data_IF_070518173679
#
_entry.id   IF_070518173679
#
_cell.length_a   1.000
_cell.length_b   1.000
_cell.length_c   1.000
_cell.angle_alpha   90.00
_cell.angle_beta   90.00
_cell.angle_gamma   90.00
#
_symmetry.space_group_name_H-M   'P 1'
#
loop_
_entity.id
_entity.type
_entity.pdbx_description
1 polymer ?
#
# COMPACT_ATOMS: atom_id res chain seq x y z
N UNK A 1 -38.75 42.10 -16.01
CA UNK A 1 -37.15 41.99 -15.88
C UNK A 1 -36.40 42.04 -14.40
N UNK A 2 -36.78 43.39 -13.86
CA UNK A 2 -36.26 43.64 -12.49
C UNK A 2 -36.48 42.68 -11.30
N UNK A 3 -37.79 41.79 -11.34
CA UNK A 3 -38.17 40.62 -10.47
C UNK A 3 -36.95 39.44 -10.60
N UNK A 4 -36.57 39.24 -12.01
CA UNK A 4 -35.28 37.95 -11.82
C UNK A 4 -33.75 38.83 -11.41
N UNK A 5 -33.53 39.98 -11.58
CA UNK A 5 -32.83 40.74 -11.04
C UNK A 5 -32.48 40.19 -9.36
N UNK A 6 -33.66 41.15 -8.74
CA UNK A 6 -33.50 40.54 -7.51
C UNK A 6 -33.22 39.39 -6.78
N UNK A 7 -34.42 38.45 -7.33
CA UNK A 7 -33.81 36.98 -6.94
C UNK A 7 -32.64 36.55 -7.15
N UNK A 8 -31.65 36.67 -8.30
CA UNK A 8 -30.45 36.36 -8.65
C UNK A 8 -29.91 36.94 -7.81
N UNK A 9 -29.99 38.57 -7.10
CA UNK A 9 -29.21 38.94 -5.99
C UNK A 9 -29.00 38.01 -4.74
N UNK A 10 -30.51 37.68 -4.34
CA UNK A 10 -30.82 36.86 -3.11
C UNK A 10 -30.09 35.87 -3.27
N UNK A 11 -30.41 35.05 -4.28
CA UNK A 11 -29.24 33.65 -4.26
C UNK A 11 -28.33 33.97 -4.12
N UNK A 12 -27.57 34.79 -4.73
CA UNK A 12 -25.87 34.89 -4.88
C UNK A 12 -25.46 35.28 -3.52
N UNK A 13 -26.45 36.24 -2.70
CA UNK A 13 -25.97 36.58 -1.36
C UNK A 13 -26.00 35.23 -0.40
N UNK A 14 -27.16 33.98 -0.93
CA UNK A 14 -27.41 33.02 0.15
C UNK A 14 -26.06 31.82 -0.03
N UNK A 15 -25.28 31.81 -1.25
CA UNK A 15 -24.85 30.63 -2.26
C UNK A 15 -23.71 30.53 -0.81
N UNK A 16 -22.57 31.87 -0.59
CA UNK A 16 -21.61 31.89 0.42
C UNK A 16 -22.14 31.10 1.79
N UNK A 17 -23.34 31.74 2.43
CA UNK A 17 -23.57 31.85 4.01
C UNK A 17 -23.60 29.72 3.86
N UNK A 18 -23.81 29.03 2.72
CA UNK A 18 -23.98 27.67 3.37
C UNK A 18 -22.64 26.83 3.26
N UNK A 19 -21.79 27.66 2.47
CA UNK A 19 -20.03 27.25 2.99
C UNK A 19 -19.43 27.82 4.58
N UNK A 20 -20.28 26.94 5.47
CA UNK A 20 -19.54 27.46 6.69
C UNK A 20 -18.36 25.89 6.44
N UNK A 21 -16.89 26.37 6.08
CA UNK A 21 -16.18 25.67 6.52
C UNK A 21 -15.57 26.09 8.37
N UNK A 22 -16.08 24.75 9.07
CA UNK A 22 -15.63 24.64 10.61
C UNK A 22 -14.03 24.50 10.13
N UNK A 23 -14.29 26.26 10.69
CA UNK A 23 -12.53 26.29 11.19
C UNK A 23 -12.25 25.53 12.70
N UNK A 24 -12.01 24.28 12.75
CA UNK A 24 -10.99 23.69 13.52
C UNK A 24 -9.98 24.69 14.45
N UNK A 25 -10.36 25.54 15.44
CA UNK A 25 -9.42 26.43 15.48
C UNK A 25 -8.48 25.33 16.79
N UNK A 26 -7.46 24.39 16.08
CA UNK A 26 -6.31 24.18 16.95
C UNK A 26 -5.71 24.76 17.69
N UNK A 27 -6.22 25.55 19.36
CA UNK A 27 -5.10 26.45 20.35
C UNK A 27 -4.01 25.58 20.04
N UNK A 28 -3.06 25.01 19.57
CA UNK A 28 -1.94 24.58 19.23
C UNK A 28 -1.69 23.61 18.21
N UNK A 29 -1.11 24.18 17.47
CA UNK A 29 -0.86 23.23 16.17
C UNK A 29 0.26 22.38 16.63
N UNK A 30 1.13 22.86 17.22
CA UNK A 30 2.59 22.12 17.49
C UNK A 30 2.06 21.39 18.28
N UNK A 31 1.53 20.92 19.15
CA UNK A 31 1.36 19.69 20.04
C UNK A 31 0.63 19.11 19.42
N UNK A 32 -0.40 19.35 18.79
CA UNK A 32 -1.02 18.42 17.65
C UNK A 32 -0.21 17.82 16.44
N UNK A 33 0.78 18.46 16.10
CA UNK A 33 1.52 17.70 14.99
C UNK A 33 2.71 16.70 16.45
N UNK A 34 3.00 17.35 17.19
CA UNK A 34 3.97 16.48 18.23
C UNK A 34 2.29 14.94 18.37
N UNK A 35 1.61 14.90 18.50
CA UNK A 35 0.52 14.18 19.15
C UNK A 35 0.90 12.84 17.97
N UNK A 36 0.33 13.71 16.78
CA UNK A 36 0.41 13.01 15.05
C UNK A 36 1.45 11.82 15.40
N UNK A 37 2.81 12.84 15.39
CA UNK A 37 4.16 12.30 15.08
C UNK A 37 4.30 11.39 16.25
N UNK A 38 3.53 11.21 17.03
CA UNK A 38 4.17 9.96 18.13
C UNK A 38 2.99 8.46 17.40
N UNK A 39 1.89 9.05 17.02
CA UNK A 39 1.45 7.96 16.52
C UNK A 39 1.71 7.05 15.27
N UNK A 40 2.62 8.14 14.49
CA UNK A 40 3.43 7.86 13.28
C UNK A 40 4.08 6.85 13.91
N UNK A 41 5.41 7.11 14.89
CA UNK A 41 6.22 6.61 15.41
C UNK A 41 6.10 5.27 16.44
N UNK A 42 4.73 4.49 16.85
CA UNK A 42 4.13 4.04 17.58
C UNK A 42 3.79 2.95 16.55
N UNK A 43 3.23 3.02 15.08
CA UNK A 43 3.39 2.14 13.98
C UNK A 43 4.27 1.61 14.26
N UNK A 44 5.68 2.77 13.66
CA UNK A 44 6.88 2.13 13.02
C UNK A 44 8.11 1.30 14.03
N UNK A 45 7.39 1.72 15.38
CA UNK A 45 8.17 1.28 16.14
C UNK A 45 7.78 -0.05 16.33
N UNK A 46 6.21 -0.37 16.62
CA UNK A 46 5.75 -1.79 16.77
C UNK A 46 6.22 -2.56 15.55
N UNK A 47 6.37 -2.16 14.05
CA UNK A 47 6.61 -2.93 12.86
C UNK A 47 7.87 -3.13 13.16
N UNK A 48 9.34 -2.87 13.36
CA UNK A 48 10.56 -2.92 13.53
C UNK A 48 10.48 -3.36 14.58
N UNK A 49 9.92 -3.18 15.74
CA UNK A 49 10.21 -4.22 16.85
C UNK A 49 9.27 -5.88 16.49
N UNK A 50 8.87 -5.88 15.38
CA UNK A 50 7.86 -7.64 15.06
C UNK A 50 6.33 -7.56 15.73
N UNK A 51 6.00 -6.39 16.54
CA UNK A 51 4.77 -6.43 17.14
C UNK A 51 3.48 -6.68 16.30
N UNK A 52 3.59 -7.43 15.30
CA UNK A 52 2.52 -7.43 14.09
C UNK A 52 2.00 -9.22 14.36
N UNK A 53 0.50 -8.83 14.14
CA UNK A 53 -0.34 -9.77 14.86
C UNK A 53 -1.37 -10.35 13.27
N UNK A 54 -1.79 -11.13 13.18
CA UNK A 54 -2.36 -12.08 12.54
C UNK A 54 -3.90 -11.11 12.67
N UNK A 55 -4.56 -11.06 11.89
CA UNK A 55 -6.14 -10.58 11.67
C UNK A 55 -6.33 -11.04 13.20
N UNK A 56 -7.29 -9.95 13.93
CA UNK A 56 -8.07 -10.13 15.10
C UNK A 56 -7.17 -10.57 16.40
N UNK A 57 -6.20 -10.56 16.15
CA UNK A 57 -4.97 -10.47 17.21
C UNK A 57 -4.48 -9.12 18.14
N UNK A 58 -4.56 -9.48 19.34
CA UNK A 58 -3.78 -8.35 20.20
C UNK A 58 -2.53 -8.21 20.39
N UNK A 59 -1.47 -8.58 20.06
CA UNK A 59 -0.11 -8.91 19.97
C UNK A 59 0.19 -8.27 21.71
N UNK A 60 0.61 -9.27 22.91
CA UNK A 60 1.51 -9.46 24.10
C UNK A 60 2.03 -7.77 24.59
N UNK A 61 3.02 -7.83 23.28
CA UNK A 61 4.00 -7.00 22.90
C UNK A 61 3.33 -5.61 23.03
N UNK A 62 2.41 -5.00 22.37
CA UNK A 62 2.32 -3.92 22.27
C UNK A 62 1.96 -2.95 23.73
N UNK A 63 2.01 -3.41 25.05
CA UNK A 63 2.24 -3.05 26.13
C UNK A 63 3.53 -2.74 26.32
N UNK A 64 4.36 -3.13 25.15
CA UNK A 64 5.95 -2.18 25.24
C UNK A 64 5.75 -0.65 24.74
N UNK A 65 4.41 -0.03 23.93
CA UNK A 65 4.04 0.73 23.96
C UNK A 65 4.17 2.01 25.01
N UNK A 66 3.41 1.45 25.74
CA UNK A 66 3.04 2.05 27.17
C UNK A 66 4.14 3.11 27.81
N UNK A 67 3.93 4.30 27.99
CA UNK A 67 4.99 5.24 28.64
C UNK A 67 6.24 5.54 27.62
N UNK A 68 6.29 4.66 26.44
CA UNK A 68 7.71 5.41 25.60
C UNK A 68 7.27 6.96 24.88
N UNK A 69 8.28 7.32 25.71
CA UNK A 69 8.74 9.40 24.99
C UNK A 69 9.80 9.57 23.78
N UNK A 70 9.31 10.32 23.12
CA UNK A 70 10.73 11.14 22.69
C UNK A 70 10.51 12.60 22.78
N UNK A 71 11.62 12.88 23.23
CA UNK A 71 12.04 14.54 23.35
C UNK A 71 12.58 14.93 21.88
N UNK A 72 12.34 16.11 21.28
CA UNK A 72 12.49 16.71 20.15
C UNK A 72 13.14 17.78 20.63
N UNK A 73 14.01 17.88 21.66
CA UNK A 73 14.59 19.35 22.20
C UNK A 73 14.21 20.04 23.52
N UNK A 74 14.56 20.61 24.10
CA UNK A 74 13.63 21.05 25.23
C UNK A 74 12.96 22.62 25.12
N UNK A 75 12.73 23.00 23.78
CA UNK A 75 12.00 23.98 23.38
C UNK A 75 10.89 23.18 22.32
N UNK A 76 11.25 22.20 21.29
CA UNK A 76 10.42 21.80 20.36
C UNK A 76 9.38 20.71 21.06
N UNK A 77 9.34 20.51 22.33
CA UNK A 77 8.32 19.43 22.94
C UNK A 77 8.99 18.21 22.66
N UNK A 78 8.23 17.27 23.20
CA UNK A 78 7.81 15.73 23.20
C UNK A 78 6.58 14.88 23.27
N UNK A 79 6.49 14.02 22.58
CA UNK A 79 5.30 12.77 22.65
C UNK A 79 5.48 11.82 23.56
N UNK A 80 4.38 11.24 24.32
CA UNK A 80 4.25 10.30 25.26
C UNK A 80 3.66 9.35 24.92
N UNK A 81 3.43 7.87 24.34
CA UNK A 81 2.68 6.84 23.69
C UNK A 81 1.86 6.13 25.14
N UNK A 82 0.34 6.14 25.25
CA UNK A 82 -0.13 5.25 26.12
C UNK A 82 -1.50 4.12 25.29
N UNK A 83 -0.74 2.83 25.52
CA UNK A 83 -1.12 1.85 24.53
C UNK A 83 -2.77 1.25 25.69
N UNK A 84 -3.56 1.41 25.49
CA UNK A 84 -4.61 0.57 26.14
C UNK A 84 -5.06 -0.69 25.30
N UNK A 85 -4.71 -1.69 26.04
CA UNK A 85 -4.59 -3.19 25.20
C UNK A 85 -6.29 -3.28 25.43
N UNK A 86 -6.38 -3.35 26.68
CA UNK A 86 -8.02 -3.80 26.88
C UNK A 86 -9.38 -3.14 25.65
N UNK A 87 -9.01 -2.00 24.99
CA UNK A 87 -9.77 -1.27 24.50
C UNK A 87 -8.57 -1.10 22.53
N UNK A 88 -7.69 -1.88 22.96
CA UNK A 88 -7.16 -1.63 21.57
C UNK A 88 -6.69 0.19 20.96
N UNK A 89 -6.70 0.90 21.85
CA UNK A 89 -6.72 2.14 21.57
C UNK A 89 -5.44 2.89 21.89
N UNK A 90 -4.33 3.29 20.98
CA UNK A 90 -3.59 4.33 21.48
C UNK A 90 -3.47 5.52 21.28
N UNK A 91 -3.04 6.21 22.45
CA UNK A 91 -3.61 7.52 22.70
C UNK A 91 -1.46 8.17 22.86
N UNK A 92 -1.45 9.30 21.66
CA UNK A 92 -0.32 9.56 21.77
C UNK A 92 -0.56 11.20 22.11
N UNK A 93 0.31 11.67 23.52
CA UNK A 93 0.23 12.95 24.09
C UNK A 93 0.89 13.68 23.61
N UNK A 94 0.69 14.52 22.81
CA UNK A 94 1.95 15.69 22.10
C UNK A 94 2.20 16.84 23.30
N UNK A 95 3.00 17.29 23.86
CA UNK A 95 3.32 18.70 24.95
C UNK A 95 4.20 19.24 24.16
N UNK A 96 4.42 20.34 24.55
CA UNK A 96 4.56 22.27 24.56
C UNK A 96 4.98 22.14 26.17
N UNK A 97 6.37 22.15 26.37
CA UNK A 97 6.77 22.38 27.89
C UNK A 97 6.16 24.07 28.06
N UNK A 98 5.81 24.39 29.04
CA UNK A 98 5.39 25.45 29.38
C UNK A 98 3.98 25.95 28.56
N UNK A 99 3.55 25.22 27.35
CA UNK A 99 2.88 25.81 26.29
C UNK A 99 1.14 25.16 26.53
N UNK A 100 1.06 24.25 25.65
CA UNK A 100 0.19 22.81 25.60
C UNK A 100 0.19 21.82 25.74
N UNK A 101 -0.67 20.80 25.80
CA UNK A 101 -0.97 19.43 25.46
C UNK A 101 -2.20 19.26 24.56
N UNK A 102 -1.95 18.45 23.57
CA UNK A 102 -2.96 17.75 22.60
C UNK A 102 -2.78 16.25 22.70
N UNK A 103 -4.05 15.35 22.68
CA UNK A 103 -3.69 14.28 22.29
C UNK A 103 -4.48 13.59 21.39
N UNK A 104 -4.02 12.02 20.36
CA UNK A 104 -4.72 11.60 19.19
C UNK A 104 -4.87 10.86 19.66
N UNK A 105 -6.12 10.16 19.99
CA UNK A 105 -6.71 8.90 20.04
C UNK A 105 -7.01 8.36 19.04
N UNK A 106 -6.64 7.07 18.60
CA UNK A 106 -6.38 6.04 17.48
C UNK A 106 -7.00 4.86 18.50
N UNK A 107 -8.45 4.63 17.66
CA UNK A 107 -9.00 3.60 18.19
C UNK A 107 -8.82 2.34 17.40
N UNK A 108 -8.94 0.81 17.41
CA UNK A 108 -8.50 0.18 16.70
C UNK A 108 -6.91 -0.46 16.41
N UNK A 109 -5.74 0.26 17.18
CA UNK A 109 -4.56 0.37 16.79
C UNK A 109 -3.92 -0.57 15.86
N UNK A 110 -3.92 -1.84 16.77
CA UNK A 110 -3.95 -3.22 15.77
C UNK A 110 -4.09 -3.11 14.86
N UNK A 111 -5.36 -2.38 13.74
CA UNK A 111 -5.25 -2.61 11.92
C UNK A 111 -4.17 -1.89 11.61
N UNK A 112 -3.55 -0.83 11.89
CA UNK A 112 -2.51 -0.12 11.47
C UNK A 112 -1.23 -1.22 11.62
N UNK A 113 -1.46 -2.11 12.52
CA UNK A 113 -0.31 -2.95 12.63
C UNK A 113 -0.11 -4.57 11.99
N UNK A 114 -1.54 -4.43 11.38
CA UNK A 114 -2.03 -5.65 10.40
C UNK A 114 -1.04 -5.76 9.88
N UNK A 115 0.10 -7.12 9.48
CA UNK A 115 0.81 -7.24 8.08
C UNK A 115 -0.17 -8.14 7.52
N UNK A 116 -0.17 -7.41 6.37
CA UNK A 116 -0.94 -7.93 4.78
C UNK A 116 -1.12 -8.98 5.02
N UNK A 117 -2.36 -9.78 5.21
CA UNK A 117 -1.96 -11.45 4.75
C UNK A 117 -2.46 -11.58 3.16
N UNK A 118 -1.39 -12.44 2.60
CA UNK A 118 -1.92 -12.73 1.61
C UNK A 118 -0.20 -12.41 0.46
N UNK A 119 -0.73 -12.54 -0.62
CA UNK A 119 0.93 -12.13 -1.18
C UNK A 119 1.24 -10.23 -1.78
N UNK A 120 2.11 -10.32 -0.85
CA UNK A 120 2.73 -8.66 -1.00
C UNK A 120 4.19 -8.75 -2.09
N UNK A 121 4.09 -7.47 -2.35
CA UNK A 121 5.72 -7.46 -3.12
C UNK A 121 6.68 -7.72 -1.77
N UNK A 122 7.90 -8.09 -2.29
CA UNK A 122 8.57 -8.64 -1.22
C UNK A 122 9.80 -7.25 -0.99
N UNK A 123 9.32 -6.79 0.24
CA UNK A 123 10.24 -5.62 0.34
C UNK A 123 12.23 -5.87 0.97
N UNK A 124 12.18 -7.80 0.82
CA UNK A 124 13.42 -7.91 1.19
C UNK A 124 14.52 -7.99 0.04
N UNK A 125 13.58 -7.72 -1.41
CA UNK A 125 14.43 -8.01 -2.75
C UNK A 125 14.08 -6.79 -3.31
N UNK A 126 14.91 -6.61 -4.52
CA UNK A 126 15.28 -5.67 -5.22
C UNK A 126 13.43 -4.75 -5.92
N UNK A 127 13.50 -3.86 -5.54
CA UNK A 127 12.37 -3.21 -6.54
C UNK A 127 12.10 -3.17 -7.77
N UNK A 128 10.56 -3.48 -7.85
CA UNK A 128 10.58 -3.83 -9.68
C UNK A 128 11.43 -3.15 -10.87
N UNK A 129 12.03 -3.58 -11.58
CA UNK A 129 13.05 -2.96 -12.28
C UNK A 129 12.57 -3.50 -14.17
N UNK A 130 13.33 -2.80 -15.15
CA UNK A 130 13.81 -3.48 -16.50
C UNK A 130 15.18 -4.20 -16.49
N UNK A 131 14.97 -5.77 -16.68
CA UNK A 131 16.20 -6.55 -16.83
C UNK A 131 16.81 -6.19 -18.09
N UNK A 132 16.09 -6.34 -19.26
CA UNK A 132 16.89 -6.04 -20.51
C UNK A 132 15.99 -5.38 -21.50
N UNK A 133 16.82 -4.24 -22.31
CA UNK A 133 15.90 -3.48 -23.41
C UNK A 133 14.71 -3.28 -22.96
N UNK A 134 13.93 -2.97 -22.04
CA UNK A 134 12.63 -2.82 -21.40
C UNK A 134 11.33 -3.54 -22.14
N UNK A 135 11.73 -4.92 -22.31
CA UNK A 135 10.98 -5.87 -22.94
C UNK A 135 11.11 -6.93 -21.52
N UNK A 136 11.89 -6.75 -20.40
CA UNK A 136 11.34 -7.79 -19.05
C UNK A 136 11.86 -7.01 -18.01
N UNK A 137 10.42 -7.37 -17.31
CA UNK A 137 10.44 -6.76 -15.85
C UNK A 137 10.37 -7.49 -14.94
N UNK A 138 11.29 -7.46 -14.11
CA UNK A 138 11.49 -8.24 -13.10
C UNK A 138 11.29 -7.60 -11.63
N UNK A 139 9.91 -8.30 -10.81
CA UNK A 139 9.90 -8.10 -9.19
C UNK A 139 9.68 -9.21 -8.67
N UNK A 140 9.25 -8.89 -7.74
CA UNK A 140 9.38 -9.82 -5.82
C UNK A 140 8.56 -9.98 -5.46
N UNK A 141 7.71 -11.13 -5.02
CA UNK A 141 6.22 -11.47 -4.25
C UNK A 141 6.57 -12.45 -2.96
N UNK A 142 5.98 -12.00 -2.33
CA UNK A 142 6.40 -13.11 -0.95
C UNK A 142 4.69 -13.34 -0.32
N UNK A 143 4.59 -14.77 -0.07
CA UNK A 143 3.23 -14.81 1.16
C UNK A 143 3.61 -14.55 2.16
N UNK A 144 3.14 -13.10 2.57
CA UNK A 144 3.03 -12.42 4.11
C UNK A 144 1.96 -13.42 4.91
N UNK A 145 2.71 -14.96 5.68
CA UNK A 145 1.82 -15.02 6.68
C UNK A 145 0.45 -16.06 6.29
N UNK A 146 0.43 -16.68 5.55
CA UNK A 146 -0.80 -17.47 4.72
C UNK A 146 0.17 -18.90 4.71
N UNK A 147 -0.42 -19.95 5.34
CA UNK A 147 0.20 -21.26 5.13
C UNK A 147 0.98 -21.78 3.64
N UNK A 148 -0.43 -21.19 2.67
CA UNK A 148 0.10 -21.45 1.38
C UNK A 148 -0.94 -20.74 0.32
N UNK A 149 -0.15 -20.21 -0.62
CA UNK A 149 -1.17 -19.85 -1.58
C UNK A 149 -0.85 -20.30 -2.89
N UNK A 150 -1.84 -21.26 -3.30
CA UNK A 150 -1.72 -21.32 -5.36
C UNK A 150 -2.23 -19.96 -6.10
N UNK A 151 -1.39 -19.52 -6.75
CA UNK A 151 -1.93 -18.30 -7.89
C UNK A 151 -1.92 -19.11 -9.08
N UNK A 152 -3.14 -19.23 -9.88
CA UNK A 152 -3.68 -19.80 -10.85
C UNK A 152 -3.34 -18.80 -12.30
N UNK A 153 -3.93 -17.78 -12.43
CA UNK A 153 -4.15 -17.15 -13.66
C UNK A 153 -3.40 -15.70 -13.19
N UNK A 154 -3.71 -14.46 -14.02
CA UNK A 154 -3.39 -13.43 -13.96
C UNK A 154 -4.38 -12.46 -14.75
N UNK A 155 -4.30 -10.73 -14.80
CA UNK A 155 -4.50 -10.30 -15.55
C UNK A 155 -3.81 -9.22 -15.40
N UNK A 156 -3.70 -8.20 -16.15
CA UNK A 156 -2.09 -7.36 -16.50
C UNK A 156 -2.77 -5.98 -17.06
N UNK A 157 -2.29 -4.28 -16.43
CA UNK A 157 -2.84 -3.16 -17.05
C UNK A 157 -1.45 -2.77 -17.31
N UNK A 158 -1.15 -1.78 -18.42
CA UNK A 158 -0.18 -0.63 -18.56
C UNK A 158 -0.64 0.04 -19.59
N UNK A 159 -0.36 1.39 -18.74
CA UNK A 159 -0.35 2.51 -20.18
C UNK A 159 0.15 2.31 -21.33
N UNK A 160 0.82 2.59 -22.25
CA UNK A 160 0.92 2.70 -23.28
C UNK A 160 0.15 3.15 -24.46
N UNK A 161 1.79 4.39 -25.30
CA UNK A 161 1.02 5.12 -26.24
C UNK A 161 2.04 4.22 -27.21
N UNK A 162 1.26 4.14 -28.52
CA UNK A 162 1.86 3.48 -28.98
C UNK A 162 1.32 2.41 -29.75
N UNK A 163 2.00 1.28 -30.54
CA UNK A 163 1.51 -0.05 -31.22
C UNK A 163 1.29 -1.10 -30.20
N UNK A 164 0.05 -1.72 -30.20
CA UNK A 164 0.11 -3.02 -29.00
C UNK A 164 0.76 -3.71 -28.49
N UNK A 165 1.66 -3.48 -27.28
CA UNK A 165 1.98 -4.29 -26.57
C UNK A 165 1.92 -5.70 -25.91
N UNK A 166 2.33 -6.49 -25.88
CA UNK A 166 1.60 -7.64 -25.54
C UNK A 166 2.31 -9.01 -24.44
N UNK A 167 1.79 -9.24 -23.75
CA UNK A 167 2.98 -9.79 -22.76
C UNK A 167 2.80 -11.55 -23.50
N UNK A 168 4.01 -12.21 -23.79
CA UNK A 168 4.34 -13.18 -24.17
C UNK A 168 4.60 -14.40 -22.85
N UNK A 169 5.42 -13.88 -22.02
CA UNK A 169 5.44 -14.85 -21.21
C UNK A 169 5.64 -14.48 -19.85
N UNK A 170 5.30 -15.29 -18.84
CA UNK A 170 5.46 -14.87 -17.60
C UNK A 170 6.26 -15.78 -17.20
N UNK A 171 7.03 -15.95 -16.45
CA UNK A 171 7.93 -16.70 -15.34
C UNK A 171 8.06 -16.32 -14.04
N UNK A 172 7.92 -17.80 -13.10
CA UNK A 172 7.76 -17.87 -11.50
C UNK A 172 8.59 -18.25 -10.83
N UNK A 173 9.72 -18.46 -10.17
CA UNK A 173 9.96 -19.10 -9.38
C UNK A 173 10.70 -18.64 -8.03
N UNK A 174 11.23 -19.54 -7.44
CA UNK A 174 11.60 -19.53 -5.67
C UNK A 174 12.56 -18.85 -5.52
N UNK A 175 12.79 -17.38 -5.11
CA UNK A 175 14.07 -16.55 -4.96
C UNK A 175 15.53 -17.53 -4.97
N UNK A 176 16.33 -17.75 -6.04
CA UNK A 176 17.35 -18.53 -6.25
C UNK A 176 17.35 -19.61 -6.86
N UNK A 177 16.03 -19.98 -7.30
CA UNK A 177 15.93 -21.26 -8.11
C UNK A 177 15.96 -20.64 -9.69
N UNK A 178 16.22 -21.39 -10.84
CA UNK A 178 15.69 -20.88 -11.99
C UNK A 178 13.58 -20.88 -12.09
N UNK A 179 13.33 -19.95 -12.74
CA UNK A 179 12.14 -19.45 -13.05
C UNK A 179 11.77 -20.57 -14.00
N UNK A 180 10.28 -21.38 -13.50
CA UNK A 180 9.54 -21.83 -14.71
C UNK A 180 8.43 -21.16 -15.19
N UNK A 181 8.22 -21.01 -16.54
CA UNK A 181 7.29 -20.67 -17.12
C UNK A 181 5.63 -21.05 -17.15
N UNK A 182 4.90 -19.64 -16.77
CA UNK A 182 3.70 -20.46 -16.00
C UNK A 182 2.76 -19.85 -17.53
N UNK A 183 3.56 -18.82 -18.20
CA UNK A 183 2.27 -18.03 -19.34
C UNK A 183 3.05 -18.33 -20.29
N UNK A 184 2.20 -18.87 -21.42
CA UNK A 184 2.70 -17.98 -22.83
C UNK A 184 1.76 -18.26 -23.32
N UNK A 185 1.71 -16.82 -24.67
CA UNK A 185 0.47 -16.41 -25.00
C UNK A 185 1.11 -14.90 -25.84
N UNK A 186 -0.10 -14.15 -26.07
CA UNK A 186 -0.32 -12.82 -26.83
C UNK A 186 -1.50 -12.06 -26.05
N UNK A 187 -0.82 -11.87 -24.75
CA UNK A 187 -1.83 -11.26 -23.65
C UNK A 187 -1.80 -10.07 -23.72
N UNK A 188 -2.85 -8.87 -23.95
CA UNK A 188 -3.30 -7.82 -24.56
C UNK A 188 -3.18 -7.02 -22.79
N UNK A 189 -3.26 -5.12 -22.69
CA UNK A 189 -3.58 -4.61 -21.59
C UNK A 189 -4.91 -4.95 -21.33
N UNK A 190 -5.56 -4.72 -20.24
CA UNK A 190 -6.61 -4.55 -19.63
C UNK A 190 -6.88 -3.75 -18.37
N UNK A 191 -7.76 -2.58 -19.09
CA UNK A 191 -8.11 -1.49 -17.40
C UNK A 191 -8.63 -2.11 -16.43
N UNK A 192 -9.67 -2.96 -16.77
CA UNK A 192 -10.56 -3.50 -15.50
C UNK A 192 -10.05 -4.84 -14.76
N UNK A 193 -8.54 -4.99 -15.10
CA UNK A 193 -7.72 -6.49 -14.42
C UNK A 193 -8.78 -7.17 -14.53
N UNK A 194 -9.76 -7.80 -15.29
CA UNK A 194 -10.94 -8.98 -15.57
C UNK A 194 -11.16 -8.58 -17.31
N UNK A 195 -11.44 -10.59 -17.31
CA UNK A 195 -11.32 -11.86 -16.50
C UNK A 195 -9.74 -11.51 -16.43
N UNK A 196 -9.51 -12.37 -15.34
CA UNK A 196 -8.15 -13.17 -15.30
C UNK A 196 -8.18 -14.41 -16.27
N UNK A 197 -6.60 -14.07 -17.13
CA UNK A 197 -6.26 -15.60 -17.94
C UNK A 197 -5.37 -16.85 -17.38
N UNK A 198 -5.61 -17.47 -17.77
CA UNK A 198 -4.91 -18.93 -16.84
C UNK A 198 -3.73 -18.72 -16.94
N UNK A 199 -2.71 -19.60 -16.09
CA UNK A 199 -1.68 -20.13 -16.66
C UNK A 199 -1.72 -21.39 -17.71
N UNK A 200 -1.12 -21.32 -18.65
CA UNK A 200 -0.93 -22.30 -19.11
C UNK A 200 0.32 -23.47 -19.83
N UNK A 201 0.90 -22.98 -18.97
CA UNK A 201 2.03 -23.83 -18.58
C UNK A 201 2.67 -24.08 -17.16
N UNK A 202 3.71 -25.25 -17.04
CA UNK A 202 4.57 -25.12 -15.89
C UNK A 202 3.64 -25.67 -14.52
N UNK A 203 2.53 -26.68 -15.06
CA UNK A 203 1.63 -26.66 -14.14
C UNK A 203 0.38 -25.98 -13.77
N UNK A 204 0.18 -25.11 -14.54
CA UNK A 204 -1.04 -23.81 -14.70
C UNK A 204 -1.37 -23.25 -13.01
N UNK A 205 -0.38 -23.47 -12.64
CA UNK A 205 -0.30 -22.65 -11.18
C UNK A 205 1.07 -22.53 -10.49
N UNK A 206 1.32 -21.58 -9.69
CA UNK A 206 2.24 -21.40 -8.61
C UNK A 206 2.56 -21.58 -7.16
N UNK A 207 2.11 -22.28 -6.52
CA UNK A 207 2.38 -22.36 -5.00
C UNK A 207 3.46 -21.33 -4.28
N UNK A 208 3.34 -20.47 -3.47
CA UNK A 208 4.16 -19.61 -2.91
C UNK A 208 3.75 -20.46 -0.78
N UNK A 209 4.30 -21.19 -0.67
CA UNK A 209 4.48 -21.26 1.10
C UNK A 209 4.85 -20.45 1.70
N UNK A 210 4.36 -20.52 3.12
CA UNK A 210 4.37 -19.33 4.28
C UNK A 210 5.57 -18.66 4.40
N UNK A 211 5.57 -17.06 4.21
CA UNK A 211 7.35 -16.29 4.17
C UNK A 211 7.97 -16.72 2.76
N UNK A 212 7.48 -17.17 1.76
CA UNK A 212 8.33 -17.49 0.97
C UNK A 212 8.49 -16.30 -0.05
N UNK A 213 9.38 -16.09 -0.44
CA UNK A 213 9.92 -15.06 -1.93
C UNK A 213 9.80 -16.26 -3.06
N UNK A 214 9.07 -15.72 -4.20
CA UNK A 214 9.29 -15.70 -5.46
C UNK A 214 9.37 -14.71 -6.31
N UNK A 215 10.50 -14.73 -7.25
CA UNK A 215 10.89 -14.14 -8.08
C UNK A 215 9.43 -14.15 -9.45
N UNK A 216 9.08 -13.32 -10.29
CA UNK A 216 8.21 -12.66 -11.01
C UNK A 216 9.05 -11.92 -12.24
N UNK A 217 9.03 -12.54 -13.15
CA UNK A 217 9.68 -12.43 -14.30
C UNK A 217 8.13 -11.90 -15.90
N UNK A 218 7.84 -11.27 -15.94
CA UNK A 218 7.33 -10.83 -17.22
C UNK A 218 7.42 -10.13 -18.68
N UNK A 219 7.92 -11.16 -19.63
CA UNK A 219 7.90 -10.58 -21.00
C UNK A 219 7.05 -10.02 -21.59
N UNK A 220 7.24 -8.88 -22.12
CA UNK A 220 6.60 -8.70 -23.59
C UNK A 220 7.15 -8.88 -24.78
N UNK A 221 6.84 -9.18 -26.18
CA UNK A 221 6.79 -8.74 -27.39
C UNK A 221 7.63 -8.35 -27.74
N UNK A 222 7.91 -7.15 -27.50
CA UNK A 222 7.96 -5.85 -27.73
C UNK A 222 8.45 -4.70 -27.02
N UNK A 223 9.56 -3.80 -27.11
CA UNK A 223 10.31 -2.76 -26.34
C UNK A 223 9.38 -1.95 -25.80
N UNK A 224 8.93 -1.76 -24.36
CA UNK A 224 8.43 -0.49 -23.44
C UNK A 224 8.36 0.33 -22.99
N UNK A 225 8.88 1.10 -24.67
CA UNK A 225 9.56 2.87 -24.27
C UNK A 225 9.13 3.80 -23.77
N UNK A 226 7.56 3.77 -24.07
CA UNK A 226 6.46 4.70 -23.41
C UNK A 226 5.13 3.95 -22.22
N UNK A 227 5.70 3.29 -21.77
CA UNK A 227 4.71 2.49 -20.50
C UNK A 227 5.03 2.90 -19.65
N UNK A 228 3.96 3.48 -18.93
CA UNK A 228 3.70 3.70 -17.29
C UNK A 228 2.58 2.88 -17.19
N UNK A 229 2.05 3.15 -15.69
CA UNK A 229 1.49 2.71 -14.52
C UNK A 229 1.06 0.70 -14.94
N UNK A 230 2.24 0.32 -15.01
CA UNK A 230 2.16 -1.12 -15.07
C UNK A 230 1.48 -1.61 -13.61
N UNK A 231 0.49 -2.70 -13.77
CA UNK A 231 -0.40 -3.23 -12.94
C UNK A 231 -0.14 -4.48 -13.26
N UNK A 232 -0.12 -4.97 -12.39
CA UNK A 232 0.02 -6.89 -12.24
C UNK A 232 -1.46 -7.46 -11.34
N UNK A 233 -2.10 -7.78 -11.85
CA UNK A 233 -3.20 -8.47 -10.66
C UNK A 233 -3.11 -10.37 -10.55
N UNK A 234 -2.99 -11.13 -9.61
CA UNK A 234 -2.41 -12.39 -9.59
C UNK A 234 -4.08 -13.21 -9.10
N UNK A 235 -4.46 -14.34 -9.44
CA UNK A 235 -5.73 -14.88 -8.99
C UNK A 235 -5.48 -16.30 -8.49
N UNK A 236 -6.16 -16.61 -7.29
CA UNK A 236 -5.98 -17.75 -6.57
C UNK A 236 -7.40 -18.68 -8.08
N UNK A 237 -7.55 -19.95 -7.49
CA UNK A 237 -8.53 -20.90 -8.10
C UNK A 237 -10.02 -20.34 -7.58
N UNK A 238 -9.91 -20.03 -6.25
CA UNK A 238 -10.87 -19.61 -5.79
C UNK A 238 -11.38 -18.22 -5.92
N UNK A 239 -10.75 -17.28 -6.98
CA UNK A 239 -11.17 -16.05 -7.38
C UNK A 239 -10.41 -14.59 -6.29
N UNK A 240 -9.83 -14.82 -5.47
CA UNK A 240 -8.87 -14.16 -4.50
C UNK A 240 -7.85 -13.62 -5.61
N UNK A 241 -7.79 -12.62 -5.45
CA UNK A 241 -6.84 -11.53 -6.18
C UNK A 241 -5.72 -11.20 -5.45
N UNK A 242 -5.03 -10.29 -5.84
CA UNK A 242 -3.64 -9.78 -5.22
C UNK A 242 -3.34 -9.19 -6.60
N UNK A 243 -3.30 -7.46 -6.08
CA UNK A 243 -2.71 -6.36 -7.29
C UNK A 243 -1.62 -5.77 -6.44
N UNK A 244 -0.30 -5.59 -8.17
CA UNK A 244 0.46 -4.88 -7.76
C UNK A 244 0.93 -3.90 -8.83
N UNK A 245 1.11 -2.81 -7.83
CA UNK A 245 1.56 -1.41 -8.70
C UNK A 245 3.00 -1.27 -8.98
N UNK A 246 3.63 -1.65 -9.90
CA UNK A 246 4.94 -1.99 -10.41
C UNK A 246 5.36 -0.81 -10.48
N UNK A 247 4.57 0.37 -10.86
CA UNK A 247 5.18 1.82 -11.71
C UNK A 247 3.79 2.59 -10.94
N UNK A 248 4.15 2.85 -9.35
CA UNK A 248 3.03 3.71 -8.66
C UNK A 248 3.12 4.88 -8.82
N UNK A 249 4.16 5.83 -9.23
CA UNK A 249 4.88 6.71 -9.91
C UNK A 249 4.27 7.35 -11.04
N UNK A 250 4.09 6.27 -12.11
CA UNK A 250 3.62 6.46 -13.78
C UNK A 250 4.85 7.18 -14.52
N UNK A 251 6.18 6.63 -13.77
CA UNK A 251 7.18 7.34 -14.20
C UNK A 251 8.03 5.99 -15.29
N UNK A 252 7.63 4.83 -15.26
CA UNK A 252 8.29 3.87 -15.62
C UNK A 252 9.07 3.15 -14.65
N UNK A 253 9.52 1.65 -14.89
CA UNK A 253 10.32 1.20 -13.97
C UNK A 253 11.68 1.38 -14.09
N UNK A 254 12.65 1.72 -13.31
CA UNK A 254 13.92 2.09 -13.03
C UNK A 254 14.27 0.55 -13.87
N UNK A 255 16.00 0.76 -14.38
CA UNK A 255 16.80 -0.41 -14.72
C UNK A 255 16.95 -1.37 -13.39
N UNK A 256 16.89 -2.39 -13.78
CA UNK A 256 18.24 -3.58 -12.99
C UNK A 256 19.47 -3.27 -13.41
#
# INVERSE_FOLDING_TARGET
>A
MLLMITIGYVFSYLIPTKQKSISFAIHSTKAFFLAQSGVEFAVRYAIDSGYTTPVNQVPANLNNLDGIQRNLGDRSGRFTLDYDRPNNTLVSIGVIPNGSERRVKVSNFTSFLQTQKGVILDPRNPSPCWTTIRTVARFYIRNAREESITITGFAAYWGSTGPARRISTIDTGVVGTTPTQKYSGNYGTDSDLTPSVAFNRGGNSQAIASDQAIQVIITWSDVMTTCTNIIVRFYTSTGISFTFYLDPNAVGLGSC
#
